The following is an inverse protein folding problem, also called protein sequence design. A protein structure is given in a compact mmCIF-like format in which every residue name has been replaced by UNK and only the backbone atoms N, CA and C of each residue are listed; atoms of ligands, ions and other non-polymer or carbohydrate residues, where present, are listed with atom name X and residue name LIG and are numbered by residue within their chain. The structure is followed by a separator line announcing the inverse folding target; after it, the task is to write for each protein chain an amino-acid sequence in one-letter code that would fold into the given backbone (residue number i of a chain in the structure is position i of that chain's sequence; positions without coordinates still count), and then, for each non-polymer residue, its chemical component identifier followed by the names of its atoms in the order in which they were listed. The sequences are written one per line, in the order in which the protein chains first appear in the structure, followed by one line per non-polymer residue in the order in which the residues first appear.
data_IF_078279615558
#
_entry.id   IF_078279615558
#
_cell.length_a   1.000
_cell.length_b   1.000
_cell.length_c   1.000
_cell.angle_alpha   90.00
_cell.angle_beta   90.00
_cell.angle_gamma   90.00
#
_symmetry.space_group_name_H-M   'P 1'
#
loop_
_entity.id
_entity.type
_entity.pdbx_description
1 polymer ?
#
# COMPACT_ATOMS: atom_id res chain seq x y z
N UNK A 1 -2.28 -17.97 -10.53
CA UNK A 1 -2.76 -16.99 -9.42
C UNK A 1 -1.10 -16.22 -8.52
N UNK A 2 -1.56 -15.57 -8.64
CA UNK A 2 -0.02 -14.23 -8.33
C UNK A 2 -0.71 -13.91 -6.90
N UNK A 3 0.11 -13.86 -5.80
CA UNK A 3 0.30 -13.44 -4.83
C UNK A 3 1.33 -12.44 -4.93
N UNK A 4 1.24 -11.03 -4.69
CA UNK A 4 1.83 -10.14 -4.40
C UNK A 4 2.03 -8.59 -2.86
N UNK A 5 3.22 -8.98 -2.49
CA UNK A 5 3.54 -8.19 -1.69
C UNK A 5 4.64 -6.54 -1.61
N UNK A 6 3.74 -5.87 -2.64
CA UNK A 6 4.88 -4.91 -3.20
C UNK A 6 4.94 -3.84 -1.68
N UNK A 7 5.99 -3.42 -1.78
CA UNK A 7 6.88 -2.70 -1.02
C UNK A 7 5.65 -1.61 -0.64
N UNK A 8 5.67 -1.19 0.72
CA UNK A 8 4.19 -0.11 0.93
C UNK A 8 4.58 1.37 1.86
N UNK A 9 5.80 1.51 1.71
CA UNK A 9 6.51 2.59 2.44
C UNK A 9 6.03 3.70 1.61
N UNK A 10 5.91 3.78 0.66
CA UNK A 10 5.11 5.40 0.22
C UNK A 10 3.67 5.14 -0.09
N UNK A 11 2.78 4.30 0.26
CA UNK A 11 1.60 3.83 0.22
C UNK A 11 0.69 3.86 1.36
N UNK A 12 1.49 3.81 2.26
CA UNK A 12 1.09 3.96 3.97
C UNK A 12 0.46 4.91 3.82
N UNK A 13 -1.05 5.41 5.11
CA UNK A 13 -0.78 6.53 5.46
C UNK A 13 0.15 7.01 6.68
N UNK A 14 0.19 6.31 7.35
CA UNK A 14 1.44 6.62 8.19
C UNK A 14 2.74 7.71 7.54
N UNK A 15 3.09 7.32 6.68
CA UNK A 15 4.27 7.69 5.48
C UNK A 15 3.52 9.27 5.05
N UNK A 16 2.37 9.61 5.19
CA UNK A 16 1.79 11.11 4.45
C UNK A 16 2.34 12.41 5.26
N UNK A 17 2.59 11.92 6.50
CA UNK A 17 3.38 13.42 7.37
C UNK A 17 4.63 13.49 6.29
N UNK A 18 5.38 12.39 5.66
CA UNK A 18 6.71 13.15 5.21
C UNK A 18 6.53 13.47 4.12
N UNK A 19 4.92 14.31 3.39
CA UNK A 19 4.74 14.45 2.21
C UNK A 19 4.37 16.29 2.18
N UNK A 20 4.65 16.88 3.19
CA UNK A 20 4.12 17.94 4.00
C UNK A 20 5.59 18.90 3.29
N UNK A 21 5.20 20.48 2.84
CA UNK A 21 6.16 21.32 2.48
C UNK A 21 7.76 21.31 3.51
N UNK A 22 7.31 21.25 4.63
CA UNK A 22 8.00 21.36 6.21
C UNK A 22 9.14 20.51 5.83
N UNK A 23 9.02 18.79 4.99
CA UNK A 23 9.52 17.93 5.03
C UNK A 23 10.40 17.45 3.52
N UNK A 24 10.04 18.89 2.43
CA UNK A 24 10.63 18.76 1.10
C UNK A 24 12.05 18.80 0.92
N UNK A 25 12.53 19.31 1.64
CA UNK A 25 14.29 19.65 1.72
C UNK A 25 14.78 18.18 1.77
N UNK A 26 14.38 17.93 3.02
CA UNK A 26 14.85 16.51 3.49
C UNK A 26 14.39 15.36 2.50
N UNK A 27 12.80 15.20 1.88
CA UNK A 27 12.85 14.38 1.22
C UNK A 27 12.36 14.70 0.05
N UNK A 28 13.01 15.16 -0.86
CA UNK A 28 12.38 15.73 -2.41
C UNK A 28 12.10 15.06 -3.00
N UNK A 29 12.46 13.65 -3.41
CA UNK A 29 12.29 12.28 -4.22
C UNK A 29 10.68 11.96 -3.81
N UNK A 30 10.24 12.27 -2.59
CA UNK A 30 8.72 11.16 -1.87
C UNK A 30 7.92 11.26 -2.62
N UNK A 31 7.39 12.10 -3.73
CA UNK A 31 5.93 12.21 -4.58
C UNK A 31 6.30 11.33 -5.76
N UNK A 32 7.46 11.22 -6.46
CA UNK A 32 8.03 9.84 -7.36
C UNK A 32 8.01 9.13 -6.99
N UNK A 33 8.84 8.85 -5.71
CA UNK A 33 8.80 7.49 -5.25
C UNK A 33 7.13 6.92 -4.68
N UNK A 34 6.12 7.30 -4.57
CA UNK A 34 5.47 7.26 -4.55
C UNK A 34 4.61 6.68 -5.44
N UNK A 35 4.27 7.61 -6.30
CA UNK A 35 3.87 7.45 -8.08
C UNK A 35 4.59 6.48 -8.82
N UNK A 36 6.25 6.06 -8.43
CA UNK A 36 6.78 4.50 -8.55
C UNK A 36 6.22 2.97 -7.80
N UNK A 37 5.96 3.88 -6.65
CA UNK A 37 5.29 2.83 -5.95
C UNK A 37 3.85 2.36 -5.85
N UNK A 38 2.94 3.27 -6.92
CA UNK A 38 1.60 3.46 -7.07
C UNK A 38 1.76 2.18 -8.29
N UNK A 39 2.75 2.73 -9.43
CA UNK A 39 2.68 1.94 -10.54
C UNK A 39 3.31 0.76 -10.41
N UNK A 40 3.98 -0.17 -9.67
CA UNK A 40 4.34 -1.20 -9.38
C UNK A 40 3.00 -1.68 -8.84
N UNK A 41 2.70 -1.66 -7.90
CA UNK A 41 1.44 -2.23 -6.99
C UNK A 41 0.71 -2.70 -8.42
N UNK A 42 0.01 -1.36 -9.74
CA UNK A 42 -0.67 -1.42 -11.02
C UNK A 42 -0.33 -2.44 -11.67
N UNK A 43 1.04 -2.78 -11.54
CA UNK A 43 1.23 -3.75 -12.70
C UNK A 43 1.08 -5.24 -12.05
N UNK A 44 1.15 -5.39 -10.63
CA UNK A 44 0.29 -6.91 -10.36
C UNK A 44 -1.31 -6.65 -10.54
N UNK A 45 -1.80 -5.61 -9.76
CA UNK A 45 -3.07 -5.47 -10.00
C UNK A 45 -4.21 -5.68 -11.79
N UNK A 46 -3.21 -5.28 -12.66
CA UNK A 46 -3.68 -5.39 -13.75
C UNK A 46 -2.84 -6.60 -14.82
N UNK A 47 -2.73 -7.69 -14.20
CA UNK A 47 -1.62 -8.58 -14.38
C UNK A 47 -2.93 -9.26 -15.07
N UNK A 48 -2.27 -9.97 -16.16
CA UNK A 48 -3.24 -11.21 -17.08
C UNK A 48 -3.71 -12.36 -16.26
N UNK A 49 -4.38 -12.52 -15.31
CA UNK A 49 -4.55 -13.11 -13.79
C UNK A 49 -5.68 -13.50 -13.42
N UNK A 50 -6.47 -14.59 -14.09
CA UNK A 50 -7.03 -15.16 -13.23
C UNK A 50 -7.65 -15.05 -11.47
N UNK A 51 -6.76 -15.15 -10.85
CA UNK A 51 -6.74 -14.90 -9.41
C UNK A 51 -5.46 -13.96 -8.88
N UNK A 52 -5.56 -13.36 -8.59
CA UNK A 52 -4.59 -12.10 -7.61
C UNK A 52 -4.89 -11.72 -6.46
N UNK A 53 -4.34 -11.93 -5.48
CA UNK A 53 -4.05 -11.16 -4.30
C UNK A 53 -2.85 -10.16 -3.86
N UNK A 54 -3.15 -8.90 -3.34
CA UNK A 54 -2.21 -8.35 -3.49
C UNK A 54 -2.23 -7.92 -1.77
N UNK A 55 -1.04 -8.24 -0.75
CA UNK A 55 -1.54 -7.31 0.77
C UNK A 55 -0.47 -6.22 0.59
N UNK A 56 -1.32 -5.08 0.81
CA UNK A 56 -0.67 -3.61 1.19
C UNK A 56 -1.43 -3.27 2.53
N UNK A 57 -0.95 -2.49 3.58
CA UNK A 57 -1.62 -1.79 4.45
C UNK A 57 -2.42 -0.87 3.86
N UNK A 58 -3.23 -0.30 4.46
CA UNK A 58 -4.30 0.70 4.24
C UNK A 58 -3.67 1.74 4.31
N UNK A 59 -4.03 2.28 2.73
CA UNK A 59 -3.05 3.65 2.06
C UNK A 59 -3.60 3.93 1.48
N UNK A 60 -3.16 4.69 0.53
CA UNK A 60 -3.27 6.06 -0.61
C UNK A 60 -3.64 5.20 -1.60
N UNK A 61 -3.75 3.82 -1.67
CA UNK A 61 -4.08 2.44 -2.26
C UNK A 61 -5.91 3.10 -3.01
N UNK A 62 -6.34 2.75 -1.58
CA UNK A 62 -8.23 3.17 -1.17
C UNK A 62 -8.52 4.19 -1.61
N UNK A 63 -7.94 5.39 -2.11
CA UNK A 63 -7.98 6.44 -2.68
C UNK A 63 -8.01 6.50 -4.65
N UNK A 64 -6.77 6.23 -4.97
CA UNK A 64 -6.08 5.88 -5.88
C UNK A 64 -6.94 4.71 -7.29
N UNK A 65 -7.08 3.48 -6.76
CA UNK A 65 -7.56 2.50 -6.89
C UNK A 65 -8.77 2.09 -6.78
N UNK A 66 -8.96 1.37 -5.90
CA UNK A 66 -10.65 0.63 -5.42
C UNK A 66 -9.64 0.57 -4.05
N UNK A 67 -11.04 0.76 -2.96
CA UNK A 67 -11.01 -0.44 -1.63
C UNK A 67 -10.73 -1.63 -1.71
N UNK A 68 -9.78 -1.97 -0.60
CA UNK A 68 -9.57 -3.49 -0.40
C UNK A 68 -11.06 -4.13 -0.46
N UNK A 69 -10.99 -5.19 -0.88
CA UNK A 69 -11.90 -6.33 -0.38
C UNK A 69 -11.99 -6.90 0.70
N UNK A 70 -10.97 -7.44 1.18
CA UNK A 70 -10.90 -7.95 2.69
C UNK A 70 -10.29 -6.86 3.57
N UNK A 71 -9.95 -6.72 4.71
CA UNK A 71 -8.78 -5.87 5.50
C UNK A 71 -8.47 -6.94 6.74
N UNK A 72 -7.74 -7.24 6.86
CA UNK A 72 -7.39 -8.20 7.78
C UNK A 72 -6.56 -7.64 9.03
N UNK A 73 -7.22 -7.74 10.04
CA UNK A 73 -6.54 -7.26 11.57
C UNK A 73 -5.60 -7.86 12.19
N UNK A 74 -4.31 -7.64 12.24
CA UNK A 74 -3.84 -9.06 13.40
C UNK A 74 -4.60 -9.39 14.60
N UNK A 75 -4.86 -8.27 15.05
CA UNK A 75 -5.65 -8.85 16.61
C UNK A 75 -7.11 -9.97 15.76
N UNK A 76 -7.21 -10.02 14.68
CA UNK A 76 -7.98 -11.44 14.41
C UNK A 76 -7.75 -12.83 14.91
N UNK A 77 -6.32 -12.93 14.75
CA UNK A 77 -5.63 -14.13 15.21
C UNK A 77 -5.05 -14.59 16.31
N UNK A 78 -5.05 -12.96 17.04
CA UNK A 78 -4.75 -13.65 18.49
C UNK A 78 -3.23 -13.06 18.86
N UNK A 79 -2.94 -12.41 17.74
CA UNK A 79 -1.19 -11.57 18.25
C UNK A 79 -1.69 -10.18 18.52
N UNK A 80 -0.86 -9.44 19.78
CA UNK A 80 -1.06 -8.42 20.64
C UNK A 80 -0.53 -6.99 19.61
N UNK A 81 0.16 -7.26 18.22
CA UNK A 81 0.54 -6.97 17.38
C UNK A 81 -0.32 -5.78 16.70
N UNK A 82 -0.78 -4.97 16.81
CA UNK A 82 -1.36 -4.06 15.50
C UNK A 82 -0.24 -3.49 14.25
N UNK A 83 -0.47 -4.64 12.93
CA UNK A 83 -0.16 -4.28 11.84
C UNK A 83 -1.37 -4.31 10.98
N UNK A 84 -2.01 -3.15 10.50
CA UNK A 84 -3.42 -3.45 9.86
C UNK A 84 -3.23 -3.80 8.60
N UNK A 85 -3.35 -4.87 7.91
CA UNK A 85 -2.92 -5.46 6.45
C UNK A 85 -4.33 -5.27 5.85
N UNK A 86 -4.41 -5.32 4.75
CA UNK A 86 -5.13 -5.38 3.42
C UNK A 86 -5.10 -6.12 2.04
N UNK A 87 -5.84 -6.81 1.96
CA UNK A 87 -6.15 -7.82 0.65
C UNK A 87 -6.82 -6.82 -0.32
N UNK A 88 -6.26 -6.74 -1.55
CA UNK A 88 -6.99 -6.58 -2.57
C UNK A 88 -6.55 -7.36 -3.83
#
# INVERSE_FOLDING_TARGET
MIIAFPPCTYLTVTGNKWFKPEYSDRFPTRKADRDAAIEFFMKFANADCPKIAIENPIGIMSSKWRKPDEIIQPWMFGDPYEKKLACG
#
